data_IF_809706374934
#
_entry.id   IF_809706374934
#
_cell.length_a   1.000
_cell.length_b   1.000
_cell.length_c   1.000
_cell.angle_alpha   90.00
_cell.angle_beta   90.00
_cell.angle_gamma   90.00
#
_symmetry.space_group_name_H-M   'P 1'
#
loop_
_entity.id
_entity.type
_entity.pdbx_description
1 polymer ?
#
# COMPACT_ATOMS: atom_id res chain seq x y z
N UNK A 1 -6.82 -9.03 9.21
CA UNK A 1 -6.00 -8.25 10.46
C UNK A 1 -4.63 -9.05 10.38
N UNK A 2 -4.41 -10.16 9.92
CA UNK A 2 -3.34 -10.29 10.32
C UNK A 2 -1.96 -10.02 8.76
N UNK A 3 -2.49 -9.31 8.13
CA UNK A 3 -1.47 -8.73 7.11
C UNK A 3 -1.06 -7.39 8.20
N UNK A 4 -1.77 -6.71 8.01
CA UNK A 4 -1.39 -5.05 8.71
C UNK A 4 -0.81 -5.50 10.10
N UNK A 5 -0.93 -6.80 10.72
CA UNK A 5 0.21 -7.02 12.09
C UNK A 5 1.89 -7.77 11.70
N UNK A 6 1.49 -7.29 10.46
CA UNK A 6 3.46 -7.87 9.95
C UNK A 6 4.24 -6.67 10.11
N UNK A 7 3.44 -5.16 9.72
CA UNK A 7 3.82 -3.88 10.21
C UNK A 7 4.45 -3.60 11.56
N UNK A 8 5.42 -3.40 12.02
CA UNK A 8 5.90 -3.65 13.39
C UNK A 8 5.09 -1.61 13.67
N UNK A 9 4.73 -0.92 12.59
CA UNK A 9 4.37 0.90 13.14
C UNK A 9 2.65 0.29 13.14
N UNK A 10 1.99 -0.86 13.19
CA UNK A 10 0.56 -1.52 13.49
C UNK A 10 0.51 -1.99 14.77
N UNK A 11 1.51 -2.57 15.08
CA UNK A 11 1.29 -2.75 16.48
C UNK A 11 0.54 -1.73 17.73
N UNK A 12 0.77 -0.88 17.70
CA UNK A 12 -0.04 0.21 19.30
C UNK A 12 -1.59 0.38 18.50
N UNK A 13 -1.54 0.24 17.13
CA UNK A 13 -3.33 0.75 16.70
C UNK A 13 -4.37 -0.65 16.55
N UNK A 14 -3.35 -2.08 16.51
CA UNK A 14 -4.16 -3.38 16.48
C UNK A 14 -4.90 -3.90 17.13
N UNK A 15 -5.47 -3.73 18.06
CA UNK A 15 -6.50 -3.55 19.61
C UNK A 15 -7.62 -2.48 18.89
N UNK A 16 -7.28 -1.07 18.85
CA UNK A 16 -8.30 -0.22 18.32
C UNK A 16 -8.94 -0.66 17.48
N UNK A 17 -8.02 -0.89 16.20
CA UNK A 17 -8.50 -0.95 15.04
C UNK A 17 -9.50 -2.15 14.60
N UNK A 18 -9.66 -2.91 15.59
CA UNK A 18 -10.68 -4.32 15.83
C UNK A 18 -12.08 -3.64 16.08
N UNK A 19 -12.18 -2.26 16.68
CA UNK A 19 -13.49 -1.39 16.92
C UNK A 19 -13.83 -1.10 15.37
N UNK A 20 -14.96 -1.25 15.09
CA UNK A 20 -15.89 -0.80 14.13
C UNK A 20 -16.30 0.71 13.88
N UNK A 21 -15.82 1.49 14.71
CA UNK A 21 -16.10 2.78 14.57
C UNK A 21 -14.63 2.78 14.29
N UNK A 22 -13.33 2.53 14.10
CA UNK A 22 -12.28 2.48 14.19
C UNK A 22 -11.69 3.37 12.81
N UNK A 23 -11.43 5.07 12.89
CA UNK A 23 -11.08 5.52 12.49
C UNK A 23 -9.42 6.36 12.68
N UNK A 24 -8.35 5.84 11.76
CA UNK A 24 -6.92 6.34 11.70
C UNK A 24 -7.19 7.81 11.47
N UNK A 25 -7.66 8.95 12.18
CA UNK A 25 -7.89 9.85 12.35
C UNK A 25 -6.69 11.06 12.46
N UNK A 26 -6.59 12.25 11.32
CA UNK A 26 -5.12 12.91 11.29
C UNK A 26 -3.77 11.99 10.82
N UNK A 27 -4.13 11.40 10.12
CA UNK A 27 -2.97 10.26 9.61
C UNK A 27 -1.99 10.83 8.70
N UNK A 28 -2.28 12.20 8.15
CA UNK A 28 -1.23 13.18 7.42
C UNK A 28 -0.57 13.95 8.28
N UNK A 29 -0.83 13.76 9.65
CA UNK A 29 0.23 14.58 11.05
C UNK A 29 1.03 13.52 11.68
N UNK A 30 0.77 12.19 11.09
CA UNK A 30 1.28 10.73 11.69
C UNK A 30 2.52 10.20 11.51
N UNK A 31 3.69 9.70 11.80
CA UNK A 31 4.63 9.01 10.87
C UNK A 31 4.32 8.16 9.71
N UNK A 32 3.44 7.35 9.78
CA UNK A 32 2.97 6.49 8.93
C UNK A 32 1.89 6.47 8.43
N UNK A 33 1.50 6.12 7.27
CA UNK A 33 0.27 6.16 6.77
C UNK A 33 0.05 5.11 6.14
N UNK A 34 -0.99 4.08 6.68
CA UNK A 34 -1.51 2.67 6.47
C UNK A 34 -2.97 3.24 4.62
N UNK A 35 -2.44 2.02 3.87
CA UNK A 35 -3.12 2.14 2.77
C UNK A 35 -3.36 0.84 1.64
N UNK A 36 -4.86 0.62 1.13
CA UNK A 36 -4.34 -0.37 -0.18
C UNK A 36 -4.39 -0.06 -1.07
N UNK A 37 -3.15 -0.99 -2.26
CA UNK A 37 -3.28 -0.91 -3.38
C UNK A 37 -3.76 -1.65 -4.11
N UNK A 38 -5.08 -1.42 -5.18
CA UNK A 38 -5.38 -2.22 -6.12
C UNK A 38 -5.03 -1.96 -7.39
N UNK A 39 -4.12 -2.55 -8.00
CA UNK A 39 -3.94 -2.79 -9.45
C UNK A 39 -5.27 -2.63 -10.41
N UNK A 40 -5.73 -1.90 -11.21
CA UNK A 40 -6.82 -2.25 -11.77
C UNK A 40 -6.58 -2.67 -13.47
N UNK A 41 -6.00 -2.49 -14.14
CA UNK A 41 -5.26 -3.06 -15.59
C UNK A 41 -4.18 -2.45 -15.59
N UNK A 42 -3.39 -3.40 -16.82
CA UNK A 42 -2.15 -3.22 -17.58
C UNK A 42 -1.83 -2.42 -18.20
N UNK A 43 -0.89 -1.80 -18.28
CA UNK A 43 -0.70 -0.73 -19.32
C UNK A 43 0.43 -0.85 -20.26
N UNK A 44 0.59 -0.66 -21.25
CA UNK A 44 -0.02 0.26 -22.04
C UNK A 44 -1.79 -0.42 -22.35
N UNK A 45 -1.91 -1.91 -22.62
CA UNK A 45 -2.76 -2.90 -22.81
C UNK A 45 -3.75 -2.89 -21.81
N UNK A 46 -5.18 -2.36 -21.40
CA UNK A 46 -5.74 -2.14 -20.33
C UNK A 46 -6.53 -3.69 -20.86
N UNK A 47 -6.69 -4.16 -21.83
CA UNK A 47 -7.44 -5.14 -22.26
C UNK A 47 -7.26 -6.82 -22.05
N UNK A 48 -5.86 -6.74 -21.48
CA UNK A 48 -5.12 -7.99 -20.93
C UNK A 48 -5.81 -7.94 -19.49
N UNK A 49 -6.10 -9.20 -19.57
CA UNK A 49 -6.56 -9.59 -18.43
C UNK A 49 -5.91 -10.89 -17.43
N UNK A 50 -4.83 -11.14 -18.02
CA UNK A 50 -4.26 -12.30 -17.60
C UNK A 50 -2.83 -12.30 -18.05
N UNK A 51 -1.79 -12.69 -16.67
CA UNK A 51 0.03 -12.63 -17.29
C UNK A 51 -0.16 -13.82 -17.36
N UNK A 52 0.85 -14.73 -17.81
CA UNK A 52 1.35 -16.10 -17.89
C UNK A 52 2.51 -15.86 -16.05
N UNK A 53 2.44 -16.29 -15.29
CA UNK A 53 2.96 -16.79 -14.36
C UNK A 53 2.89 -15.53 -13.22
N UNK A 54 1.42 -14.35 -13.62
CA UNK A 54 1.78 -13.73 -12.13
C UNK A 54 -0.30 -12.86 -12.12
N UNK A 55 -0.21 -12.68 -11.20
CA UNK A 55 -1.63 -11.73 -11.14
C UNK A 55 -1.57 -10.79 -10.25
N UNK A 56 -2.73 -9.62 -10.69
CA UNK A 56 -3.20 -8.38 -10.23
C UNK A 56 -4.40 -8.39 -9.75
N UNK A 57 -5.06 -9.69 -9.41
CA UNK A 57 -6.02 -9.53 -9.10
C UNK A 57 -6.15 -9.37 -7.47
N UNK A 58 -5.30 -9.14 -6.68
CA UNK A 58 -4.91 -9.25 -5.27
C UNK A 58 -4.95 -7.81 -4.70
N UNK A 59 -4.59 -7.22 -3.57
CA UNK A 59 -3.93 -6.10 -3.32
C UNK A 59 -3.29 -5.97 -2.70
N UNK A 60 -2.61 -4.48 -2.24
CA UNK A 60 -1.54 -4.87 -1.27
C UNK A 60 -1.73 -3.68 -0.14
N UNK A 61 -1.15 -4.68 1.01
CA UNK A 61 -1.52 -4.00 2.01
C UNK A 61 -0.06 -2.96 2.05
N UNK A 62 -0.19 -1.66 2.79
CA UNK A 62 0.85 -0.83 2.61
C UNK A 62 1.06 0.01 3.50
N UNK A 63 2.20 -0.01 4.14
CA UNK A 63 3.00 1.34 5.52
C UNK A 63 3.78 2.12 4.74
N UNK A 64 3.20 3.08 4.46
CA UNK A 64 4.13 4.42 3.93
C UNK A 64 5.11 5.06 5.06
N UNK A 65 6.69 5.49 5.20
CA UNK A 65 6.82 6.30 6.15
C UNK A 65 7.17 7.43 5.76
N UNK A 66 6.40 8.85 6.35
CA UNK A 66 6.09 10.03 5.80
C UNK A 66 7.75 10.92 6.24
N UNK A 67 8.56 9.96 7.11
CA UNK A 67 10.25 10.90 7.78
C UNK A 67 10.93 10.17 6.77
N UNK A 68 10.63 9.02 6.59
CA UNK A 68 12.10 8.14 5.57
C UNK A 68 11.75 8.27 4.18
N UNK A 69 10.56 8.26 3.75
CA UNK A 69 10.25 8.33 2.56
C UNK A 69 9.84 6.66 1.64
N UNK A 70 9.96 6.31 3.19
CA UNK A 70 9.92 4.51 2.63
C UNK A 70 8.95 3.59 2.63
N UNK A 71 8.21 2.90 1.65
CA UNK A 71 6.86 1.77 1.42
C UNK A 71 7.11 0.80 1.48
N UNK A 72 6.50 -0.20 2.65
CA UNK A 72 6.49 -1.40 2.64
C UNK A 72 5.06 -2.02 2.27
N UNK A 73 5.43 -2.99 1.63
CA UNK A 73 3.89 -3.84 1.08
C UNK A 73 4.20 -5.00 1.02
N UNK A 74 2.86 -5.89 1.78
CA UNK A 74 2.52 -7.41 1.79
C UNK A 74 1.13 -7.69 0.75
N UNK A 75 1.42 -8.03 -0.61
CA UNK A 75 0.56 -8.66 -1.23
C UNK A 75 -0.41 -9.44 -0.20
N UNK A 76 -1.04 -9.42 -1.04
CA UNK A 76 -2.54 -10.65 -0.32
C UNK A 76 -3.49 -10.77 -1.94
N UNK A 77 -3.39 -12.29 -2.33
CA UNK A 77 -4.55 -12.53 -3.24
C UNK A 77 -4.82 -14.21 -2.27
N UNK A 78 -6.19 -14.81 -2.66
CA UNK A 78 -6.36 -16.08 -1.47
C UNK A 78 -5.61 -17.03 -2.09
N UNK A 79 -5.72 -17.58 -3.66
CA UNK A 79 -4.93 -18.36 -4.63
C UNK A 79 -3.14 -18.29 -4.38
N UNK A 80 -2.43 -16.73 -3.82
CA UNK A 80 -1.02 -16.79 -4.42
C UNK A 80 -0.67 -17.12 -2.68
N UNK A 81 1.08 -17.12 -3.24
CA UNK A 81 2.10 -17.55 -2.08
C UNK A 81 1.61 -16.18 -1.05
N UNK A 82 1.78 -17.10 0.56
CA UNK A 82 1.48 -15.63 1.45
C UNK A 82 2.52 -14.51 1.41
N UNK A 83 2.25 -13.65 1.66
CA UNK A 83 3.11 -12.21 2.48
C UNK A 83 3.98 -12.58 1.14
N UNK A 84 4.23 -12.49 0.24
CA UNK A 84 5.24 -11.53 -0.81
C UNK A 84 5.18 -10.07 -0.82
N UNK A 85 6.54 -9.47 -0.16
CA UNK A 85 7.00 -7.92 0.20
C UNK A 85 7.14 -7.31 -1.12
N UNK A 86 6.79 -6.10 -0.66
CA UNK A 86 7.26 -5.17 -1.65
C UNK A 86 7.89 -3.78 -0.62
N UNK A 87 8.97 -3.45 -1.03
CA UNK A 87 9.92 -2.59 -0.80
C UNK A 87 10.27 -1.07 -1.09
N UNK A 88 10.31 -0.18 -1.39
CA UNK A 88 10.18 1.04 -1.98
C UNK A 88 11.45 2.25 -0.91
N UNK A 89 12.02 3.33 -1.66
CA UNK A 89 12.48 3.87 -0.93
C UNK A 89 12.34 5.00 -1.95
N UNK A 90 11.81 6.45 -1.55
CA UNK A 90 11.50 7.58 -2.51
C UNK A 90 12.84 7.93 -2.85
N UNK A 91 12.99 8.40 -4.78
CA UNK A 91 14.07 8.60 -5.07
C UNK A 91 14.11 10.40 -5.52
N UNK A 92 14.90 11.18 -4.70
CA UNK A 92 14.73 12.40 -4.97
C UNK A 92 14.90 12.82 -6.58
N UNK A 93 13.81 13.95 -6.35
CA UNK A 93 13.91 14.25 -7.90
C UNK A 93 14.23 16.10 -7.94
N UNK A 94 15.02 16.25 -6.70
CA UNK A 94 15.67 17.79 -6.48
C UNK A 94 14.25 18.90 -6.76
N UNK A 95 12.61 18.72 -6.65
CA UNK A 95 11.65 19.01 -6.38
C UNK A 95 11.44 19.61 -7.78
N UNK A 96 11.36 19.13 -9.44
CA UNK A 96 10.93 18.78 -10.14
C UNK A 96 10.10 17.95 -10.04
N UNK A 97 8.92 18.40 -9.57
CA UNK A 97 7.29 17.88 -9.64
C UNK A 97 6.13 18.03 -10.72
N UNK A 98 5.85 17.57 -11.46
CA UNK A 98 5.12 18.39 -12.70
C UNK A 98 3.95 18.16 -11.71
N UNK A 99 3.06 19.27 -11.86
CA UNK A 99 1.67 19.09 -10.95
C UNK A 99 0.79 19.73 -12.35
N UNK A 100 -0.33 18.36 -11.95
CA UNK A 100 -1.63 18.65 -13.33
C UNK A 100 -2.71 18.76 -12.78
N UNK A 101 -3.49 19.79 -12.56
CA UNK A 101 -5.03 19.46 -12.31
C UNK A 101 -5.95 19.07 -12.97
N UNK A 102 -6.87 18.23 -12.42
CA UNK A 102 -7.72 17.86 -14.04
C UNK A 102 -9.03 18.53 -13.29
N UNK A 103 -9.79 19.21 -14.08
CA UNK A 103 -11.27 19.96 -13.94
C UNK A 103 -12.46 18.78 -14.78
#
# INVERSE_FOLDING_TARGET
>A
MHHWARFPAWRPLAKQAKRPDFTYRNFAQREHIFMRWKEYFLVPDHRVRTISGASFEGFYYICFNQVEGTVTGIYFHAKSEKYQQLELKHVPDHGCTPAIEFR
#
